data_IF_727756143319
#
_entry.id   IF_727756143319
#
_cell.length_a   1.000
_cell.length_b   1.000
_cell.length_c   1.000
_cell.angle_alpha   90.00
_cell.angle_beta   90.00
_cell.angle_gamma   90.00
#
_symmetry.space_group_name_H-M   'P 1'
#
loop_
_entity.id
_entity.type
_entity.pdbx_description
1 polymer ?
#
# COMPACT_ATOMS: atom_id res chain seq x y z
N UNK A 1 -16.22 -0.15 -8.96
CA UNK A 1 -15.60 0.10 -7.84
C UNK A 1 -15.56 1.40 -7.74
N UNK A 2 -15.28 2.01 -6.36
CA UNK A 2 -15.24 3.37 -6.12
C UNK A 2 -13.99 3.25 -5.11
N UNK A 3 -12.70 4.33 -5.40
CA UNK A 3 -11.93 3.79 -4.14
C UNK A 3 -11.45 5.67 -4.00
N UNK A 4 -10.75 5.88 -2.85
CA UNK A 4 -11.14 6.85 -2.35
C UNK A 4 -9.75 7.38 -1.51
N UNK A 5 -9.14 8.13 -2.02
CA UNK A 5 -7.54 8.69 -0.63
C UNK A 5 -7.81 9.35 0.62
N UNK A 6 -7.98 8.62 1.20
CA UNK A 6 -8.66 9.36 2.61
C UNK A 6 -7.53 10.43 3.32
N UNK A 7 -5.87 9.80 3.09
CA UNK A 7 -4.84 10.56 3.44
C UNK A 7 -3.48 9.82 2.67
N UNK A 8 -2.20 10.77 2.35
CA UNK A 8 -1.15 10.80 2.06
C UNK A 8 -0.54 11.78 2.17
N UNK A 9 0.81 12.42 1.55
CA UNK A 9 1.10 13.41 2.21
C UNK A 9 1.41 14.67 1.67
N UNK A 10 -0.11 14.60 0.80
CA UNK A 10 -0.75 15.71 0.27
C UNK A 10 -2.41 15.52 0.83
N UNK A 11 -3.11 17.01 0.26
CA UNK A 11 -4.37 16.78 0.28
C UNK A 11 -5.18 18.18 -0.29
N UNK A 12 -6.11 17.70 -1.15
CA UNK A 12 -6.84 18.46 -2.50
C UNK A 12 -7.74 19.87 -1.81
N UNK A 13 -7.73 19.39 -0.49
CA UNK A 13 -8.45 20.48 -0.31
C UNK A 13 -8.22 20.69 1.59
N UNK A 14 -7.92 22.14 1.61
CA UNK A 14 -7.52 22.44 3.20
C UNK A 14 -8.24 22.50 4.25
N UNK A 15 -9.09 21.93 4.21
CA UNK A 15 -10.02 21.29 5.16
C UNK A 15 -9.98 19.67 5.57
N UNK A 16 -8.61 19.16 4.83
CA UNK A 16 -8.60 17.60 4.84
C UNK A 16 -6.97 17.67 5.24
N UNK A 17 -6.69 16.72 6.51
CA UNK A 17 -5.57 16.44 7.14
C UNK A 17 -4.80 15.57 5.79
N UNK A 18 -3.15 16.02 5.31
CA UNK A 18 -2.32 15.49 5.17
C UNK A 18 -1.92 14.17 6.44
N UNK A 19 -0.76 13.93 5.86
CA UNK A 19 0.42 12.87 6.66
C UNK A 19 1.30 12.32 5.59
N UNK A 20 2.88 12.05 6.20
CA UNK A 20 3.54 10.97 5.55
C UNK A 20 2.73 9.70 5.83
N UNK A 21 1.63 9.12 5.07
CA UNK A 21 1.10 8.02 5.25
C UNK A 21 0.27 7.69 4.04
N UNK A 22 -0.08 6.69 4.50
CA UNK A 22 -1.33 6.11 3.45
C UNK A 22 -2.57 5.38 3.83
N UNK A 23 -3.89 5.78 3.36
CA UNK A 23 -4.87 4.74 3.70
C UNK A 23 -5.92 5.42 2.57
N UNK A 24 -6.51 4.34 2.08
CA UNK A 24 -7.55 3.83 0.68
C UNK A 24 -8.85 3.78 1.14
N UNK A 25 -9.74 4.36 1.38
CA UNK A 25 -11.04 3.84 1.33
C UNK A 25 -11.68 2.82 -0.26
N UNK A 26 -12.45 2.01 -0.30
CA UNK A 26 -12.82 1.19 -1.57
C UNK A 26 -13.69 0.49 -0.98
N UNK A 27 -15.12 0.79 -1.72
CA UNK A 27 -16.30 0.61 -1.66
C UNK A 27 -16.28 -0.42 -3.13
N UNK A 28 -16.59 -1.63 -3.19
CA UNK A 28 -16.17 -2.82 -3.72
C UNK A 28 -17.58 -3.93 -3.37
N UNK A 29 -18.40 -4.56 -4.11
CA UNK A 29 -19.28 -5.23 -4.06
C UNK A 29 -20.46 -5.32 -2.97
N UNK A 30 -20.46 -4.28 -2.97
CA UNK A 30 -21.67 -4.10 -1.61
C UNK A 30 -20.94 -3.67 -0.19
N UNK A 31 -19.64 -3.65 -0.11
CA UNK A 31 -19.19 -3.76 1.20
C UNK A 31 -17.60 -2.31 1.36
N UNK A 32 -17.39 -2.08 2.34
CA UNK A 32 -16.86 -1.28 2.48
C UNK A 32 -14.80 -1.91 3.04
N UNK A 33 -14.08 -1.19 2.72
CA UNK A 33 -12.87 -2.16 2.79
C UNK A 33 -11.87 -0.35 3.18
N UNK A 34 -10.66 -0.70 4.18
CA UNK A 34 -9.52 -0.09 4.25
C UNK A 34 -8.72 -0.82 4.02
N UNK A 35 -7.57 -0.12 3.05
CA UNK A 35 -6.18 -0.32 2.58
C UNK A 35 -5.42 0.71 3.04
N UNK A 36 -4.50 0.11 4.12
CA UNK A 36 -3.85 1.19 5.26
C UNK A 36 -4.53 1.72 5.88
N UNK A 37 -4.10 2.29 7.19
CA UNK A 37 -4.93 3.16 7.99
C UNK A 37 -4.09 4.64 8.09
N UNK A 38 -2.81 4.61 7.33
CA UNK A 38 -2.22 5.88 7.73
C UNK A 38 -1.24 6.14 9.13
N UNK A 39 -0.85 7.20 9.03
CA UNK A 39 0.42 6.91 10.59
C UNK A 39 -0.46 7.51 11.87
N UNK A 40 -1.65 8.19 11.49
CA UNK A 40 -2.54 8.45 12.44
C UNK A 40 -3.66 8.32 12.35
N UNK A 41 -4.59 8.49 13.30
CA UNK A 41 -6.03 8.48 13.56
C UNK A 41 -6.61 10.03 12.35
N UNK A 42 -5.90 10.70 11.43
CA UNK A 42 -6.24 11.64 10.94
C UNK A 42 -6.91 11.06 9.25
N UNK A 43 -6.64 9.91 8.99
CA UNK A 43 -7.78 9.19 7.77
C UNK A 43 -9.01 9.03 8.09
N UNK A 44 -9.35 8.77 9.24
CA UNK A 44 -10.22 8.36 10.17
C UNK A 44 -11.39 9.63 9.83
N UNK A 45 -10.89 10.82 10.49
CA UNK A 45 -11.22 12.45 10.62
C UNK A 45 -11.79 12.83 9.18
N UNK A 46 -10.68 12.69 8.13
CA UNK A 46 -11.11 12.77 6.36
C UNK A 46 -12.03 11.93 6.23
N UNK A 47 -12.13 10.47 6.38
CA UNK A 47 -13.27 9.85 6.05
C UNK A 47 -14.45 10.41 6.80
N UNK A 48 -14.18 10.73 8.11
CA UNK A 48 -15.66 11.33 8.45
C UNK A 48 -16.15 12.68 8.02
N UNK A 49 -15.46 13.56 7.63
CA UNK A 49 -15.38 14.78 7.07
C UNK A 49 -15.92 14.54 5.81
N UNK A 50 -15.63 13.83 4.91
CA UNK A 50 -15.99 13.49 3.62
C UNK A 50 -17.75 12.55 3.60
N UNK A 51 -18.04 12.25 4.98
CA UNK A 51 -19.26 11.37 5.34
C UNK A 51 -18.99 9.57 4.77
N UNK A 52 -17.66 9.54 4.53
CA UNK A 52 -18.04 8.04 4.46
C UNK A 52 -18.06 7.03 5.78
N UNK A 53 -18.74 5.82 4.91
CA UNK A 53 -19.15 4.90 5.77
C UNK A 53 -18.26 4.10 6.77
N UNK A 54 -17.23 4.85 7.51
CA UNK A 54 -16.17 4.46 8.03
C UNK A 54 -16.70 3.67 9.47
N UNK A 55 -17.70 3.82 9.85
CA UNK A 55 -18.25 2.79 11.24
C UNK A 55 -19.04 1.40 10.65
N UNK A 56 -19.00 1.37 9.43
CA UNK A 56 -19.23 0.01 9.00
C UNK A 56 -18.04 -0.99 8.07
N UNK A 57 -16.79 -0.71 8.07
CA UNK A 57 -15.89 -1.36 7.18
C UNK A 57 -16.14 -2.98 7.63
N UNK A 58 -15.82 -3.88 6.79
CA UNK A 58 -16.06 -4.83 6.59
C UNK A 58 -14.76 -5.52 6.82
N UNK A 59 -13.59 -5.05 6.44
CA UNK A 59 -12.24 -5.36 6.29
C UNK A 59 -11.31 -4.18 6.72
N UNK A 60 -9.97 -4.27 6.97
CA UNK A 60 -9.18 -3.36 7.15
C UNK A 60 -7.84 -4.65 6.46
N UNK A 61 -7.20 -4.56 5.01
CA UNK A 61 -6.15 -4.74 4.53
C UNK A 61 -4.69 -3.70 5.00
N UNK A 62 -3.65 -4.11 5.34
CA UNK A 62 -2.35 -3.84 6.04
C UNK A 62 -1.51 -4.24 4.68
N UNK A 63 -1.01 -3.77 4.13
CA UNK A 63 -0.03 -3.56 2.72
C UNK A 63 1.16 -4.26 3.72
N UNK A 64 1.90 -3.90 4.54
CA UNK A 64 3.06 -4.37 5.04
C UNK A 64 2.95 -3.68 6.40
N UNK A 65 3.70 -4.01 7.36
CA UNK A 65 3.69 -3.57 8.84
C UNK A 65 4.93 -2.33 9.33
N UNK A 66 4.45 -0.94 8.11
CA UNK A 66 5.40 0.34 8.78
C UNK A 66 4.10 1.01 9.55
N UNK A 67 4.84 1.97 10.53
CA UNK A 67 4.09 2.78 10.99
C UNK A 67 3.08 3.99 10.27
N UNK A 68 3.66 4.19 9.32
CA UNK A 68 2.81 4.91 8.41
C UNK A 68 1.76 4.35 7.38
N UNK A 69 1.45 2.84 7.34
CA UNK A 69 0.59 2.42 7.08
C UNK A 69 -0.84 2.05 7.94
N UNK A 70 -0.31 1.64 9.44
CA UNK A 70 -0.61 0.41 10.38
C UNK A 70 -0.96 1.36 11.72
N UNK A 71 -0.16 2.58 11.74
CA UNK A 71 -0.28 3.19 12.96
C UNK A 71 -1.97 4.08 13.26
N UNK A 72 -2.59 4.14 12.39
CA UNK A 72 -3.89 4.59 12.49
C UNK A 72 -5.20 3.70 13.16
N UNK A 73 -4.45 2.19 12.88
CA UNK A 73 -5.73 0.88 12.71
C UNK A 73 -6.17 1.35 14.21
N UNK A 74 -5.67 1.58 15.18
CA UNK A 74 -6.55 2.14 16.34
C UNK A 74 -7.86 2.64 15.95
N UNK A 75 -7.89 3.89 15.54
CA UNK A 75 -8.53 4.77 15.16
C UNK A 75 -9.63 3.90 13.92
N UNK A 76 -9.67 3.48 12.87
CA UNK A 76 -10.51 2.44 11.98
C UNK A 76 -11.14 1.78 13.02
N UNK A 77 -10.43 0.70 13.40
CA UNK A 77 -10.67 -0.35 14.60
C UNK A 77 -12.26 -0.12 15.84
N UNK A 78 -11.99 1.21 16.15
CA UNK A 78 -12.84 1.94 17.25
C UNK A 78 -13.66 2.56 16.16
N UNK A 79 -14.10 2.38 15.16
CA UNK A 79 -15.25 2.65 14.98
C UNK A 79 -15.54 1.80 14.15
N UNK A 80 -15.33 0.58 13.33
CA UNK A 80 -15.64 -0.56 13.08
C UNK A 80 -14.71 -1.59 13.90
N UNK A 81 -15.32 -2.21 15.33
CA UNK A 81 -14.57 -2.86 15.62
C UNK A 81 -14.49 -4.40 15.26
N UNK A 82 -15.24 -4.78 14.61
CA UNK A 82 -16.06 -6.22 14.05
C UNK A 82 -15.61 -6.21 12.54
N UNK A 83 -14.57 -5.47 12.51
CA UNK A 83 -14.03 -5.70 11.10
C UNK A 83 -12.52 -6.39 10.54
N UNK A 84 -12.61 -7.23 9.93
CA UNK A 84 -11.92 -8.58 9.38
C UNK A 84 -10.08 -7.49 9.04
N UNK A 85 -8.99 -7.57 9.91
CA UNK A 85 -7.85 -7.63 9.62
C UNK A 85 -7.07 -7.85 8.97
N UNK A 86 -6.80 -7.77 7.53
CA UNK A 86 -5.47 -8.62 7.07
C UNK A 86 -3.93 -8.62 6.86
N UNK A 87 -3.15 -9.44 7.22
CA UNK A 87 -1.80 -9.07 7.25
C UNK A 87 -1.42 -10.39 6.42
N UNK A 88 -0.10 -10.10 5.86
CA UNK A 88 0.59 -10.85 5.24
C UNK A 88 1.40 -11.68 6.57
N UNK A 89 1.47 -13.16 6.56
CA UNK A 89 2.49 -13.70 7.91
C UNK A 89 3.60 -13.17 7.75
N UNK A 90 4.76 -13.09 8.75
CA UNK A 90 5.60 -11.98 9.06
C UNK A 90 5.49 -11.01 9.10
N UNK A 91 4.44 -10.01 9.24
CA UNK A 91 4.47 -9.02 9.49
C UNK A 91 4.40 -8.75 11.57
N UNK A 92 4.29 -9.90 11.93
CA UNK A 92 4.23 -9.76 13.37
C UNK A 92 5.74 -9.92 13.80
N UNK A 93 6.74 -9.93 12.90
CA UNK A 93 8.39 -9.73 13.11
C UNK A 93 8.57 -7.99 13.54
N UNK A 94 8.57 -7.99 14.91
CA UNK A 94 9.31 -6.80 15.01
C UNK A 94 10.38 -5.99 14.45
N UNK A 95 10.05 -5.16 14.26
CA UNK A 95 11.05 -3.85 13.29
C UNK A 95 11.13 -2.64 14.00
N UNK A 96 12.65 -2.36 13.42
CA UNK A 96 12.87 -1.10 13.95
C UNK A 96 13.95 -0.30 13.05
N UNK A 97 14.16 1.22 12.82
CA UNK A 97 14.65 2.14 12.33
C UNK A 97 15.94 2.22 13.21
N UNK A 98 17.10 2.05 12.75
CA UNK A 98 18.02 2.62 13.31
C UNK A 98 18.72 4.66 12.78
N UNK A 99 18.76 5.59 13.67
CA UNK A 99 19.32 6.54 13.43
C UNK A 99 20.43 6.82 14.39
N UNK A 100 21.51 6.35 14.16
CA UNK A 100 22.96 6.20 14.89
C UNK A 100 22.96 5.51 15.94
N UNK A 101 22.79 5.45 17.12
CA UNK A 101 22.79 4.76 18.47
C UNK A 101 21.41 4.49 19.03
N UNK A 102 20.39 5.36 18.20
CA UNK A 102 19.23 5.20 18.63
C UNK A 102 17.96 3.97 18.08
N UNK A 103 17.27 3.02 17.97
CA UNK A 103 16.46 2.27 17.75
C UNK A 103 14.83 2.91 17.94
N UNK A 104 14.31 3.01 16.69
CA UNK A 104 12.62 3.36 17.18
C UNK A 104 11.97 2.51 16.13
N UNK A 105 10.91 2.06 17.03
CA UNK A 105 9.87 1.02 16.37
C UNK A 105 9.35 1.27 14.87
N UNK A 106 9.52 0.59 13.80
CA UNK A 106 9.09 0.74 12.47
C UNK A 106 7.66 0.50 12.18
N UNK A 107 7.22 -0.43 12.90
CA UNK A 107 5.80 -1.06 13.06
C UNK A 107 5.54 -1.72 14.24
N UNK A 108 3.90 -1.81 14.11
CA UNK A 108 3.40 -2.39 15.36
C UNK A 108 4.22 -3.59 16.27
N UNK A 109 4.08 -3.36 17.30
CA UNK A 109 5.03 -4.92 18.28
C UNK A 109 3.22 -5.75 18.91
N UNK A 110 4.12 -6.55 19.32
CA UNK A 110 3.60 -7.78 19.84
C UNK A 110 2.07 -7.63 20.61
N UNK A 111 2.26 -6.61 21.15
CA UNK A 111 1.07 -5.99 22.05
C UNK A 111 -0.31 -5.74 21.04
N UNK A 112 0.24 -5.34 19.84
CA UNK A 112 -1.18 -5.22 19.01
C UNK A 112 -1.58 -6.45 18.59
N UNK A 113 -1.09 -7.19 17.86
CA UNK A 113 -1.22 -8.50 17.28
C UNK A 113 -1.63 -9.48 18.85
N UNK A 114 -1.16 -9.53 19.53
CA UNK A 114 -2.27 -9.40 21.02
C UNK A 114 -4.16 -8.75 20.95
N UNK A 115 -3.72 -7.50 20.94
CA UNK A 115 -5.35 -6.85 21.34
C UNK A 115 -5.91 -7.22 20.10
N UNK A 116 -5.77 -7.18 18.93
CA UNK A 116 -6.52 -7.56 17.64
C UNK A 116 -6.25 -9.06 17.43
N UNK A 117 -6.14 -9.82 18.31
CA UNK A 117 -6.24 -11.21 18.23
C UNK A 117 -7.31 -12.13 17.13
N UNK A 118 -8.49 -11.87 17.49
CA UNK A 118 -9.49 -12.22 17.04
C UNK A 118 -9.58 -11.53 15.65
N UNK A 119 -9.06 -10.06 15.53
CA UNK A 119 -9.68 -9.62 14.23
C UNK A 119 -9.14 -9.76 13.14
N UNK A 120 -7.69 -10.51 13.21
CA UNK A 120 -6.02 -10.63 12.37
C UNK A 120 -7.15 -12.08 11.67
N UNK A 121 -6.97 -12.08 10.18
CA UNK A 121 -6.63 -12.82 9.28
C UNK A 121 -5.07 -13.00 8.75
N UNK A 122 -4.38 -13.65 9.03
CA UNK A 122 -2.98 -13.83 8.43
C UNK A 122 -2.61 -14.35 7.39
N UNK A 123 -2.47 -14.42 6.05
CA UNK A 123 -1.97 -15.08 5.48
C UNK A 123 -0.53 -15.21 4.67
N UNK A 124 -0.51 -16.16 3.80
CA UNK A 124 1.23 -16.61 2.96
C UNK A 124 1.33 -15.63 1.97
N UNK A 125 0.80 -16.23 0.97
CA UNK A 125 1.08 -15.88 -0.81
C UNK A 125 -0.52 -15.15 -0.83
N UNK A 126 -0.99 -15.62 -0.48
CA UNK A 126 -2.12 -15.11 -1.37
C UNK A 126 -3.39 -15.35 -0.42
N UNK A 127 -4.86 -14.82 -0.54
CA UNK A 127 -5.58 -14.88 0.38
C UNK A 127 -7.18 -14.08 -0.74
N UNK A 128 -8.41 -14.81 -0.65
CA UNK A 128 -9.57 -14.27 -1.16
C UNK A 128 -10.31 -13.40 0.20
N UNK A 129 -10.45 -12.20 0.16
CA UNK A 129 -11.03 -11.52 1.23
C UNK A 129 -12.40 -11.30 1.02
N UNK A 130 -12.67 -11.00 -0.29
CA UNK A 130 -14.19 -11.43 -0.85
C UNK A 130 -14.17 -11.96 -2.65
N UNK A 131 -15.42 -12.40 -3.10
CA UNK A 131 -15.66 -12.56 -4.20
C UNK A 131 -15.26 -11.35 -5.06
N UNK A 132 -13.79 -11.87 -6.29
CA UNK A 132 -13.09 -10.76 -6.68
C UNK A 132 -12.49 -9.77 -6.27
N UNK A 133 -12.13 -10.19 -5.36
CA UNK A 133 -11.18 -9.61 -3.97
C UNK A 133 -9.77 -10.40 -3.73
N UNK A 134 -8.76 -10.05 -3.89
CA UNK A 134 -7.74 -10.96 -3.51
C UNK A 134 -6.70 -10.20 -2.80
N UNK A 135 -5.80 -11.00 -1.89
CA UNK A 135 -4.48 -10.00 -1.94
C UNK A 135 -3.40 -11.41 -2.16
N UNK A 136 -2.45 -10.72 -2.68
CA UNK A 136 -1.55 -11.11 -3.14
C UNK A 136 -0.29 -10.72 -2.54
N UNK A 137 1.07 -11.89 -2.70
CA UNK A 137 2.76 -10.89 -2.34
C UNK A 137 3.78 -11.62 -3.35
N UNK A 138 3.92 -10.95 -3.12
CA UNK A 138 6.06 -10.80 -4.47
C UNK A 138 6.41 -12.47 -3.55
N UNK A 139 7.02 -13.20 -4.84
CA UNK A 139 7.79 -14.26 -3.69
C UNK A 139 9.10 -14.06 -4.08
N UNK A 140 10.14 -13.33 -5.00
CA UNK A 140 10.74 -12.79 -5.49
C UNK A 140 10.93 -11.50 -5.10
N UNK A 141 11.80 -10.93 -3.92
CA UNK A 141 12.09 -9.62 -4.25
C UNK A 141 13.20 -9.46 -4.46
N UNK A 142 13.05 -8.24 -6.07
CA UNK A 142 14.33 -7.28 -7.10
C UNK A 142 15.79 -7.69 -5.63
N UNK A 143 16.66 -8.62 -5.85
CA UNK A 143 17.91 -8.61 -5.32
C UNK A 143 18.84 -7.43 -5.96
N UNK A 144 18.13 -7.11 -7.27
CA UNK A 144 18.37 -5.63 -7.83
C UNK A 144 17.84 -4.31 -7.23
N UNK A 145 16.70 -4.85 -6.73
CA UNK A 145 15.71 -3.52 -6.11
C UNK A 145 16.73 -3.21 -4.82
N UNK A 146 16.82 -1.61 -5.26
CA UNK A 146 17.48 -0.81 -4.21
C UNK A 146 16.28 -0.61 -2.87
N UNK A 147 16.73 -1.28 -2.06
CA UNK A 147 16.15 -1.29 -0.58
C UNK A 147 16.81 -0.34 -0.07
N UNK A 148 15.91 1.47 -0.28
CA UNK A 148 16.48 2.80 0.02
C UNK A 148 16.18 2.57 1.99
N UNK A 149 15.60 2.15 2.03
CA UNK A 149 15.28 1.82 3.62
C UNK A 149 16.59 1.03 4.39
N UNK A 150 17.71 0.92 3.98
CA UNK A 150 19.12 0.24 4.20
C UNK A 150 19.16 0.52 5.99
N UNK A 151 18.62 1.39 6.41
CA UNK A 151 18.31 1.51 7.87
C UNK A 151 17.22 0.82 8.87
N UNK A 152 16.39 0.53 8.32
CA UNK A 152 15.17 -0.70 8.40
C UNK A 152 15.51 -2.41 8.80
N UNK A 153 15.52 -2.29 10.13
CA UNK A 153 15.75 -4.31 10.45
C UNK A 153 14.83 -4.75 11.22
N UNK A 154 15.03 -6.06 10.92
CA UNK A 154 14.11 -7.21 11.62
C UNK A 154 15.04 -7.95 12.84
N UNK A 155 13.81 -8.29 13.67
CA UNK A 155 14.50 -9.54 14.85
C UNK A 155 14.17 -10.87 13.84
N UNK A 156 14.93 -12.00 14.11
CA UNK A 156 15.41 -12.81 13.68
C UNK A 156 15.81 -13.81 14.80
N UNK A 157 14.97 -14.16 15.76
CA UNK A 157 14.75 -14.71 16.93
C UNK A 157 15.79 -13.38 18.09
N UNK A 158 17.03 -13.62 18.01
CA UNK A 158 17.58 -12.54 19.34
C UNK A 158 18.85 -11.70 18.17
N UNK A 159 19.33 -12.10 16.48
CA UNK A 159 19.51 -11.46 15.92
C UNK A 159 18.97 -10.89 15.19
N UNK A 160 19.68 -9.49 15.19
CA UNK A 160 19.23 -8.27 14.08
C UNK A 160 19.43 -8.98 12.57
N UNK A 161 18.81 -9.02 11.81
CA UNK A 161 18.98 -8.71 10.17
C UNK A 161 18.02 -7.39 9.53
N UNK A 162 18.73 -7.37 8.06
CA UNK A 162 17.88 -6.33 7.20
C UNK A 162 16.61 -7.29 7.12
N UNK A 163 15.49 -5.56 7.22
CA UNK A 163 14.33 -6.24 6.51
C UNK A 163 14.26 -6.40 5.31
N UNK A 164 13.75 -6.77 5.05
CA UNK A 164 13.01 -7.22 3.63
C UNK A 164 12.03 -7.46 3.05
N UNK A 165 11.14 -6.76 3.80
CA UNK A 165 9.71 -6.40 3.39
C UNK A 165 9.03 -7.70 2.89
N UNK A 166 9.26 -9.12 3.67
CA UNK A 166 8.86 -10.57 3.28
C UNK A 166 7.46 -10.49 3.38
N UNK A 167 6.83 -9.40 4.29
CA UNK A 167 5.43 -9.28 4.93
C UNK A 167 4.62 -8.31 3.49
N UNK A 168 4.83 -7.67 3.01
CA UNK A 168 4.64 -6.98 1.96
C UNK A 168 3.22 -8.01 1.15
N UNK A 169 2.04 -7.25 0.82
CA UNK A 169 1.42 -7.65 0.24
C UNK A 169 0.41 -6.31 -0.62
N UNK A 170 0.28 -6.70 -1.39
CA UNK A 170 -0.70 -5.89 -2.48
C UNK A 170 -2.34 -6.23 -2.82
N UNK A 171 -3.67 -5.61 -2.77
CA UNK A 171 -5.07 -5.98 -3.37
C UNK A 171 -4.85 -6.34 -4.51
N UNK A 172 -5.37 -7.24 -5.44
CA UNK A 172 -6.40 -7.52 -6.64
C UNK A 172 -7.69 -7.52 -7.19
N UNK A 173 -7.97 -6.60 -7.61
CA UNK A 173 -9.68 -6.48 -7.32
C UNK A 173 -9.90 -6.59 -9.04
N UNK A 174 -11.17 -6.91 -9.25
CA UNK A 174 -11.83 -7.64 -10.47
C UNK A 174 -13.51 -6.65 -10.10
N UNK A 175 -12.91 -5.42 -10.40
CA UNK A 175 -14.40 -4.46 -10.44
C UNK A 175 -15.27 -4.70 -11.54
N UNK A 176 -15.27 -5.60 -12.71
CA UNK A 176 -16.53 -5.80 -14.01
C UNK A 176 -16.82 -7.23 -12.88
N UNK A 177 -18.32 -7.59 -13.75
CA UNK A 177 -18.71 -8.77 -13.48
C UNK A 177 -18.36 -9.94 -14.18
N UNK A 178 -17.34 -9.59 -15.39
CA UNK A 178 -16.23 -10.87 -16.18
C UNK A 178 -15.04 -10.26 -15.35
N UNK A 179 -14.11 -11.41 -14.61
CA UNK A 179 -12.80 -11.54 -14.49
C UNK A 179 -11.91 -10.69 -15.55
N UNK A 180 -12.48 -11.58 -17.04
CA UNK A 180 -11.74 -11.02 -18.23
C UNK A 180 -11.77 -9.67 -18.61
N UNK A 181 -12.76 -8.83 -18.36
CA UNK A 181 -12.54 -7.43 -18.58
C UNK A 181 -11.82 -6.53 -17.88
N UNK A 182 -10.77 -6.89 -17.05
CA UNK A 182 -9.61 -6.54 -16.18
C UNK A 182 -9.50 -6.48 -14.88
N UNK A 183 -8.61 -6.30 -14.20
CA UNK A 183 -8.35 -6.09 -12.85
C UNK A 183 -7.64 -4.80 -12.38
N UNK A 184 -7.66 -4.97 -11.16
CA UNK A 184 -6.93 -3.42 -10.24
C UNK A 184 -6.19 -4.12 -9.34
N UNK A 185 -5.14 -3.17 -9.42
CA UNK A 185 -3.87 -3.62 -8.20
C UNK A 185 -3.77 -2.11 -7.28
N UNK A 186 -3.83 -2.64 -6.09
CA UNK A 186 -3.69 -1.69 -4.68
C UNK A 186 -2.02 -2.15 -3.94
N UNK A 187 -1.40 -1.09 -3.96
CA UNK A 187 -0.21 -1.86 -2.99
C UNK A 187 -0.33 -0.47 -2.60
N UNK A 188 0.38 -0.79 -1.13
CA UNK A 188 1.23 0.59 -0.09
C UNK A 188 2.05 0.87 -0.71
N UNK A 189 3.67 0.32 -0.35
CA UNK A 189 4.67 1.06 -1.11
C UNK A 189 5.38 0.24 -2.05
N UNK A 190 4.71 -0.83 -2.72
CA UNK A 190 5.32 -1.64 -3.76
C UNK A 190 7.25 -1.87 -3.28
N UNK A 191 7.99 -2.25 -2.44
CA UNK A 191 8.78 -2.57 -1.71
C UNK A 191 9.52 -3.82 -2.65
N UNK A 192 8.24 -4.79 -3.05
CA UNK A 192 8.88 -5.28 -4.08
C UNK A 192 9.31 -5.15 -5.58
N UNK A 193 8.98 -3.75 -5.44
CA UNK A 193 9.70 -3.41 -7.23
C UNK A 193 8.11 -3.67 -7.98
N UNK A 194 7.96 -2.85 -9.00
CA UNK A 194 7.20 -3.04 -10.15
C UNK A 194 6.81 -3.91 -10.79
N UNK A 195 7.85 -4.34 -11.28
CA UNK A 195 8.16 -5.57 -12.27
C UNK A 195 7.82 -6.76 -11.53
N UNK A 196 8.62 -7.04 -10.42
CA UNK A 196 8.23 -8.41 -9.39
C UNK A 196 6.74 -8.38 -9.28
N UNK A 197 5.68 -6.98 -9.35
CA UNK A 197 4.29 -7.03 -8.71
C UNK A 197 3.98 -7.67 -10.06
N UNK A 198 4.14 -7.11 -11.61
CA UNK A 198 3.82 -7.55 -12.59
C UNK A 198 4.01 -8.99 -12.97
N UNK A 199 4.24 -9.33 -12.92
CA UNK A 199 5.22 -10.71 -12.90
C UNK A 199 4.18 -11.59 -11.63
N UNK A 200 4.12 -11.12 -10.58
CA UNK A 200 2.73 -12.29 -9.45
C UNK A 200 1.81 -11.34 -10.24
N UNK A 201 1.36 -11.09 -10.81
CA UNK A 201 -0.15 -10.91 -11.04
C UNK A 201 -0.17 -11.21 -12.69
N UNK A 202 0.77 -11.51 -13.41
CA UNK A 202 1.03 -11.93 -14.82
C UNK A 202 0.25 -13.91 -14.05
N UNK A 203 1.64 -13.98 -13.30
CA UNK A 203 1.47 -15.41 -12.90
C UNK A 203 -0.10 -16.08 -12.74
N UNK A 204 -0.60 -15.14 -11.72
CA UNK A 204 -1.91 -15.91 -11.33
C UNK A 204 -2.78 -15.38 -12.04
N UNK A 205 -3.01 -14.64 -12.75
CA UNK A 205 -4.27 -14.30 -13.55
C UNK A 205 -3.58 -13.81 -14.82
N UNK A 206 -3.35 -15.05 -15.83
CA UNK A 206 -2.65 -14.76 -16.92
C UNK A 206 -3.71 -13.99 -18.28
N UNK A 207 -2.91 -12.55 -18.90
CA UNK A 207 -3.75 -12.36 -20.03
C UNK A 207 -5.01 -11.51 -19.55
N UNK A 208 -5.05 -11.23 -18.28
CA UNK A 208 -6.25 -10.23 -18.00
C UNK A 208 -5.51 -9.29 -18.03
N UNK A 209 -6.82 -7.84 -18.29
CA UNK A 209 -5.64 -6.67 -18.11
C UNK A 209 -5.95 -5.77 -17.35
N UNK A 210 -4.60 -5.02 -16.98
CA UNK A 210 -4.62 -4.11 -15.95
C UNK A 210 -5.39 -2.93 -16.13
N UNK A 211 -6.79 -2.58 -15.16
CA UNK A 211 -6.95 -1.44 -15.58
C UNK A 211 -6.35 -0.29 -14.96
N UNK A 212 -5.86 -0.11 -13.99
CA UNK A 212 -5.36 1.02 -13.43
C UNK A 212 -4.31 -0.54 -12.02
N UNK A 213 -3.34 0.47 -11.88
CA UNK A 213 -2.45 0.34 -10.81
C UNK A 213 -2.27 1.78 -9.86
N UNK A 214 -2.50 1.41 -8.36
CA UNK A 214 -2.50 2.43 -7.33
C UNK A 214 -1.53 2.37 -6.14
N UNK A 215 -0.70 3.01 -5.58
CA UNK A 215 -0.40 3.13 -4.81
C UNK A 215 1.08 4.11 -5.15
N UNK A 216 1.89 3.98 -3.61
CA UNK A 216 2.89 4.56 -3.96
C UNK A 216 3.82 3.48 -4.46
N UNK A 217 5.32 4.03 -4.71
CA UNK A 217 6.32 3.32 -5.50
C UNK A 217 7.60 3.07 -5.03
N UNK A 218 7.28 3.75 -3.98
CA UNK A 218 8.87 3.85 -2.90
C UNK A 218 10.20 4.38 -3.64
N UNK A 219 9.68 5.40 -4.47
CA UNK A 219 10.97 6.25 -4.80
C UNK A 219 11.55 7.51 -4.17
N UNK A 220 10.80 7.77 -3.20
CA UNK A 220 11.18 9.03 -2.48
C UNK A 220 12.31 8.81 -1.22
N UNK A 221 12.85 9.90 -1.22
CA UNK A 221 13.88 9.78 -0.32
C UNK A 221 13.76 10.68 1.32
N UNK A 222 15.06 10.85 1.65
CA UNK A 222 13.89 12.20 2.75
C UNK A 222 13.03 12.90 2.96
N UNK A 223 13.17 13.14 2.04
CA UNK A 223 11.64 14.16 1.18
C UNK A 223 11.20 14.08 -0.37
N UNK A 224 10.09 14.39 -0.27
CA UNK A 224 9.14 14.35 -1.42
C UNK A 224 10.03 15.00 -2.54
N UNK A 225 10.91 16.01 -2.26
CA UNK A 225 11.53 16.55 -3.71
C UNK A 225 13.04 15.50 -3.85
N UNK A 226 13.21 14.94 -3.02
CA UNK A 226 14.36 13.85 -3.70
C UNK A 226 14.50 12.12 -3.55
N UNK A 227 15.20 11.75 -4.63
CA UNK A 227 14.97 10.39 -4.84
C UNK A 227 15.97 9.68 -3.34
N UNK A 228 15.49 8.25 -3.22
CA UNK A 228 15.94 7.59 -1.92
C UNK A 228 16.30 6.68 -2.78
N UNK A 229 16.80 6.15 -4.37
CA UNK A 229 17.25 5.60 -5.37
C UNK A 229 17.57 6.17 -6.54
N UNK A 230 18.45 5.05 -6.81
CA UNK A 230 18.72 6.33 -8.48
C UNK A 230 17.87 6.54 -9.78
N UNK A 231 17.81 7.39 -10.07
CA UNK A 231 16.82 7.86 -11.52
C UNK A 231 17.10 6.58 -12.29
N UNK A 232 17.93 5.93 -12.76
CA UNK A 232 17.88 4.77 -13.81
C UNK A 232 16.94 3.55 -13.18
N UNK A 233 16.54 3.60 -11.96
CA UNK A 233 15.72 2.37 -11.10
C UNK A 233 14.67 3.08 -11.42
N UNK A 234 14.08 4.27 -11.02
CA UNK A 234 12.35 5.06 -11.37
C UNK A 234 12.29 4.60 -12.79
N UNK A 235 13.31 4.99 -13.92
CA UNK A 235 13.01 4.91 -14.92
C UNK A 235 13.36 3.08 -15.73
N UNK A 236 13.43 2.55 -14.87
CA UNK A 236 13.24 0.85 -15.35
C UNK A 236 12.35 0.76 -14.86
N UNK A 237 11.44 0.85 -13.60
CA UNK A 237 10.42 1.15 -13.02
C UNK A 237 9.07 1.54 -13.88
N UNK A 238 9.19 2.36 -14.24
CA UNK A 238 8.36 2.94 -15.25
C UNK A 238 8.28 2.52 -16.92
N UNK A 239 9.64 2.03 -17.06
CA UNK A 239 8.94 1.39 -18.16
C UNK A 239 8.11 0.18 -18.54
N UNK A 240 8.71 -0.28 -17.20
CA UNK A 240 8.13 -2.25 -16.80
C UNK A 240 6.72 -1.59 -16.75
N UNK A 241 6.21 -0.53 -16.08
CA UNK A 241 4.54 0.11 -16.33
C UNK A 241 4.20 0.05 -17.69
N UNK A 242 5.06 0.91 -18.33
CA UNK A 242 4.77 1.42 -20.06
C UNK A 242 4.38 0.26 -20.45
N UNK A 243 5.17 -0.54 -20.72
CA UNK A 243 5.42 -1.81 -21.17
C UNK A 243 3.91 -2.95 -20.79
N UNK A 244 3.88 -3.18 -19.54
CA UNK A 244 2.44 -3.42 -19.04
C UNK A 244 1.19 -3.43 -19.63
N UNK A 245 0.03 -4.26 -19.82
CA UNK A 245 -1.81 -4.14 -20.49
C UNK A 245 -2.12 -2.53 -19.34
N UNK A 246 -1.29 -2.44 -17.89
CA UNK A 246 -1.84 -0.93 -17.22
C UNK A 246 -2.61 0.33 -18.26
N UNK A 247 -3.87 0.46 -18.27
CA UNK A 247 -4.59 1.74 -18.36
C UNK A 247 -3.91 2.86 -18.20
N UNK A 248 -4.34 2.69 -16.47
CA UNK A 248 -4.20 3.94 -15.53
C UNK A 248 -2.87 3.86 -14.38
N UNK A 249 -1.91 4.79 -14.01
CA UNK A 249 -1.14 4.44 -12.91
C UNK A 249 -1.57 5.91 -12.03
N UNK A 250 -2.34 5.59 -10.90
CA UNK A 250 -2.45 6.44 -9.71
C UNK A 250 -1.12 6.60 -8.57
N UNK A 251 -0.22 7.51 -9.06
CA UNK A 251 0.48 7.54 -7.64
C UNK A 251 0.88 8.62 -6.66
N UNK A 252 1.17 8.15 -5.48
CA UNK A 252 0.53 8.71 -4.12
C UNK A 252 2.07 8.56 -3.23
N UNK A 253 1.92 9.20 -2.09
CA UNK A 253 2.90 9.06 -0.84
C UNK A 253 4.11 8.91 -1.24
N UNK A 254 5.04 7.25 -1.03
CA UNK A 254 6.22 7.03 -1.20
C UNK A 254 6.39 7.53 -2.55
N UNK A 255 6.11 7.75 -3.77
CA UNK A 255 6.62 8.00 -5.04
C UNK A 255 7.18 9.44 -4.94
N UNK A 256 6.53 10.20 -3.99
CA UNK A 256 7.52 11.58 -4.08
C UNK A 256 7.31 12.67 -5.02
N UNK A 257 7.63 13.64 -5.41
CA UNK A 257 7.37 14.16 -6.65
C UNK A 257 8.76 14.17 -7.68
N UNK A 258 9.88 14.22 -7.21
CA UNK A 258 10.64 14.04 -8.30
C UNK A 258 10.60 12.24 -8.99
N UNK A 259 10.06 11.71 -8.03
CA UNK A 259 9.61 10.12 -8.76
C UNK A 259 8.52 10.47 -9.08
N UNK A 260 7.93 10.73 -9.37
CA UNK A 260 6.33 11.07 -10.41
C UNK A 260 6.85 11.91 -11.16
N UNK A 261 7.69 13.12 -11.17
CA UNK A 261 8.27 13.82 -12.64
C UNK A 261 9.19 12.55 -13.56
N UNK A 262 10.30 11.60 -12.94
CA UNK A 262 10.42 10.61 -13.94
C UNK A 262 9.70 9.87 -14.25
N UNK A 263 8.59 9.61 -13.75
CA UNK A 263 7.52 8.37 -14.35
C UNK A 263 6.77 9.44 -15.16
N UNK A 264 6.79 10.53 -15.11
CA UNK A 264 5.04 11.21 -16.36
C UNK A 264 5.92 10.96 -17.17
N UNK A 265 7.41 11.84 -17.62
CA UNK A 265 8.24 11.96 -18.98
C UNK A 265 8.08 10.15 -19.73
N UNK A 266 7.53 9.31 -19.04
CA UNK A 266 7.45 8.05 -19.59
C UNK A 266 6.39 7.76 -19.56
N UNK A 267 5.40 7.38 -19.07
CA UNK A 267 4.20 7.42 -19.11
C UNK A 267 2.56 8.48 -19.18
N UNK A 268 3.24 9.30 -19.24
CA UNK A 268 2.45 10.49 -19.81
C UNK A 268 1.13 10.47 -19.24
N UNK A 269 -0.21 10.63 -20.28
CA UNK A 269 -1.70 10.53 -19.69
C UNK A 269 -1.67 9.42 -19.02
N UNK A 270 -0.72 8.56 -18.71
CA UNK A 270 -1.26 7.13 -18.11
C UNK A 270 -1.28 7.19 -16.66
N UNK A 271 -0.38 8.05 -16.26
CA UNK A 271 -0.11 8.51 -14.99
C UNK A 271 -0.80 10.05 -14.48
N UNK A 272 -1.36 9.76 -13.23
CA UNK A 272 -1.83 10.56 -12.39
C UNK A 272 -1.53 10.55 -10.76
N UNK A 273 -1.48 11.55 -10.62
CA UNK A 273 -1.11 11.58 -8.89
C UNK A 273 -2.41 11.90 -8.09
N UNK A 274 -2.76 11.03 -7.31
CA UNK A 274 -3.74 11.11 -6.36
C UNK A 274 -3.41 11.17 -4.74
N UNK A 275 -3.80 12.85 -4.74
CA UNK A 275 -4.16 13.14 -2.89
C UNK A 275 -5.00 12.83 -2.29
N UNK A 276 -5.00 13.25 -0.73
CA UNK A 276 -5.97 13.02 0.17
C UNK A 276 -6.95 13.94 0.13
N UNK A 277 -8.42 13.35 -0.16
CA UNK A 277 -9.71 13.86 -1.10
C UNK A 277 -9.98 12.99 -2.01
N UNK A 278 -9.13 12.86 -2.71
CA UNK A 278 -9.12 12.61 -4.29
C UNK A 278 -10.24 10.99 -4.46
N UNK A 279 -10.83 10.92 -5.41
CA UNK A 279 -11.88 10.13 -5.45
C UNK A 279 -11.52 9.69 -7.35
N UNK A 280 -11.12 8.22 -7.14
CA UNK A 280 -11.16 7.33 -8.36
C UNK A 280 -12.90 6.38 -8.69
N UNK A 281 -12.94 6.58 -9.66
CA UNK A 281 -14.27 5.52 -10.32
C UNK A 281 -13.30 4.34 -11.56
N UNK A 282 -13.59 3.52 -11.44
CA UNK A 282 -13.28 2.13 -12.28
C UNK A 282 -14.39 1.21 -12.40
#
# INVERSE_FOLDING_TARGET
MKLICLIENTAVDDKLYAENGMSLFVEFGGKNYLIDAGLTGKAMENARRMKLPVDALDAVVITHNHMEHIGGIDAAMRLSPDAEIYLRAGAQTERFRKSGLFKEPAGMGKSFFKKYAENLTLFNRFSEVAEGFYLASCEVFDEKGINPDKCCFALDGKKQVQYDFSDECFAVIFPKKRKADGLVIIGGCFHCGIQNMLDTVSQNWPGIPILAVIGGFHFMGSNPKNLGCPADYVTSQARALKLSSAEKIYACHCTGFKGFDIMDEILGDRLMYIGGGEEVDI
#
